data_IF_964841845471
#
_entry.id   IF_964841845471
#
_cell.length_a   1.000
_cell.length_b   1.000
_cell.length_c   1.000
_cell.angle_alpha   90.00
_cell.angle_beta   90.00
_cell.angle_gamma   90.00
#
_symmetry.space_group_name_H-M   'P 1'
#
loop_
_entity.id
_entity.type
_entity.pdbx_description
1 polymer ?
#
# COMPACT_ATOMS: atom_id res chain seq x y z
N UNK A 1 -11.74 7.83 8.24
CA UNK A 1 -10.53 7.89 7.61
C UNK A 1 -10.88 7.28 6.55
N UNK A 2 -10.97 6.57 5.72
CA UNK A 2 -11.56 5.61 4.36
C UNK A 2 -10.16 4.80 4.31
N UNK A 3 -10.46 3.50 4.75
CA UNK A 3 -9.40 2.56 4.41
C UNK A 3 -9.41 2.47 2.88
N UNK A 4 -8.28 1.52 2.68
CA UNK A 4 -7.69 1.37 1.00
C UNK A 4 -7.28 -0.32 1.08
N UNK A 5 -7.80 -0.94 -0.23
CA UNK A 5 -7.00 -1.97 -0.56
C UNK A 5 -5.65 -1.85 -1.54
N UNK A 6 -5.00 -2.00 -1.44
CA UNK A 6 -3.40 -2.11 -2.32
C UNK A 6 -3.23 -3.56 -2.90
N UNK A 7 -3.85 -3.86 -3.90
CA UNK A 7 -3.39 -5.24 -4.67
C UNK A 7 -2.15 -4.85 -5.73
N UNK A 8 -1.62 -5.99 -4.85
CA UNK A 8 0.29 -6.22 -5.71
C UNK A 8 0.22 -7.20 -6.68
N UNK A 9 1.68 -7.02 -7.43
CA UNK A 9 1.62 -8.16 -8.38
C UNK A 9 2.66 -9.20 -7.71
N UNK A 10 3.23 -9.58 -6.75
CA UNK A 10 4.19 -10.56 -6.22
C UNK A 10 3.92 -10.34 -4.56
N UNK A 11 4.40 -10.95 -3.66
CA UNK A 11 4.86 -11.38 -2.65
C UNK A 11 5.85 -10.37 -2.41
N UNK A 12 6.64 -10.53 -2.79
CA UNK A 12 8.12 -9.44 -2.39
C UNK A 12 7.95 -8.21 -2.30
N UNK A 13 6.28 -7.71 -3.32
CA UNK A 13 6.29 -6.29 -3.30
C UNK A 13 5.40 -5.89 -2.13
N UNK A 14 4.75 -6.62 -1.67
CA UNK A 14 4.27 -6.45 -0.37
C UNK A 14 4.98 -5.70 0.88
N UNK A 15 5.70 -6.46 1.32
CA UNK A 15 7.02 -6.11 2.11
C UNK A 15 7.94 -4.00 1.45
N UNK A 16 8.10 -4.41 0.15
CA UNK A 16 8.92 -3.05 -0.17
C UNK A 16 7.62 -1.66 -0.27
N UNK A 17 6.62 -2.34 -0.61
CA UNK A 17 5.52 -1.17 -0.74
C UNK A 17 4.96 -0.65 0.93
N UNK A 18 4.93 -1.80 1.77
CA UNK A 18 5.30 -1.50 3.44
C UNK A 18 6.03 -0.53 3.40
N UNK A 19 7.15 -0.53 3.29
CA UNK A 19 8.68 0.17 3.72
C UNK A 19 8.22 1.25 3.55
N UNK A 20 7.65 1.73 2.16
CA UNK A 20 7.49 2.79 0.81
C UNK A 20 6.74 3.38 1.60
N UNK A 21 5.34 2.84 1.74
CA UNK A 21 3.89 3.77 2.44
C UNK A 21 5.07 4.74 4.25
N UNK A 22 5.38 3.97 4.47
CA UNK A 22 6.00 4.18 6.00
C UNK A 22 7.03 5.72 5.88
N UNK A 23 7.65 5.57 4.63
CA UNK A 23 8.86 6.82 3.90
C UNK A 23 8.14 7.38 3.59
N UNK A 24 6.84 7.63 2.76
CA UNK A 24 6.15 8.46 2.50
C UNK A 24 5.06 9.27 3.37
N UNK A 25 4.51 8.76 4.11
CA UNK A 25 3.93 8.67 5.27
C UNK A 25 3.92 8.76 6.46
N UNK A 26 5.36 9.84 7.37
CA UNK A 26 5.33 9.41 8.89
C UNK A 26 4.44 9.72 9.67
N UNK A 27 4.33 8.60 10.62
CA UNK A 27 3.59 8.66 11.70
C UNK A 27 2.24 8.67 11.80
N UNK A 28 1.42 8.20 10.54
CA UNK A 28 -0.16 8.34 10.65
C UNK A 28 -0.99 7.61 9.97
N UNK A 29 -0.12 6.25 9.05
CA UNK A 29 -0.34 4.69 8.46
C UNK A 29 -0.19 3.71 9.21
N UNK A 30 -1.42 2.76 9.03
CA UNK A 30 -1.78 1.68 9.64
C UNK A 30 -1.67 1.03 8.14
N UNK A 31 -0.64 0.08 8.26
CA UNK A 31 -0.64 -1.32 7.27
C UNK A 31 -0.52 -2.37 7.76
N UNK A 32 -1.56 -3.23 7.07
CA UNK A 32 -1.69 -4.43 7.24
C UNK A 32 -1.71 -5.44 6.05
N UNK A 33 -1.05 -6.74 5.88
CA UNK A 33 -1.01 -7.58 4.77
C UNK A 33 -2.59 -8.54 5.14
N UNK A 34 -3.29 -8.56 4.02
CA UNK A 34 -4.56 -8.66 3.53
C UNK A 34 -4.58 -10.35 3.03
N UNK A 35 -4.61 -11.02 3.48
CA UNK A 35 -5.00 -12.57 3.11
C UNK A 35 -6.48 -12.94 2.34
N UNK A 36 -7.17 -12.05 2.53
CA UNK A 36 -8.36 -12.66 1.67
C UNK A 36 -8.48 -12.21 0.07
N UNK A 37 -7.71 -11.63 -0.39
CA UNK A 37 -7.24 -11.68 -1.53
C UNK A 37 -6.65 -13.03 -2.31
N UNK A 38 -7.02 -13.03 -3.58
CA UNK A 38 -6.14 -13.95 -4.55
C UNK A 38 -4.73 -14.21 -4.89
N UNK A 39 -4.43 -12.34 -4.79
CA UNK A 39 -2.92 -11.58 -5.42
C UNK A 39 -2.61 -10.92 -3.82
N UNK A 40 -1.31 -10.61 -3.71
CA UNK A 40 -0.56 -10.35 -2.46
C UNK A 40 -1.35 -8.69 -2.40
N UNK A 41 -1.81 -8.49 -1.10
CA UNK A 41 -2.64 -7.12 -0.73
C UNK A 41 -2.40 -6.77 0.07
N UNK A 42 -2.86 -5.49 0.69
CA UNK A 42 -2.21 -4.35 1.46
C UNK A 42 -3.55 -3.98 1.88
N UNK A 43 -4.23 -3.70 3.27
CA UNK A 43 -4.87 -2.78 3.87
C UNK A 43 -3.92 -1.61 4.39
N UNK A 44 -4.76 -0.52 3.98
CA UNK A 44 -4.04 1.07 4.28
C UNK A 44 -5.07 1.77 4.95
N UNK A 45 -4.87 2.54 6.01
CA UNK A 45 -5.94 2.74 6.90
C UNK A 45 -4.73 4.73 6.65
N UNK A 46 -5.41 5.37 6.94
CA UNK A 46 -5.01 7.02 7.18
C UNK A 46 -3.99 7.29 6.01
N UNK A 47 -4.04 6.73 4.69
CA UNK A 47 -2.94 7.17 3.60
C UNK A 47 -3.85 7.61 2.42
N UNK A 48 -3.96 8.98 2.12
CA UNK A 48 -4.31 9.97 0.80
C UNK A 48 -4.15 8.86 -0.54
N UNK A 49 -4.66 9.21 -1.90
CA UNK A 49 -4.16 8.51 -2.76
C UNK A 49 -2.87 9.06 -3.41
N UNK A 50 -2.59 10.95 -2.78
CA UNK A 50 -1.35 10.63 -3.41
C UNK A 50 -0.09 10.47 -2.78
N UNK A 51 -0.49 10.11 -1.31
CA UNK A 51 0.56 9.56 -0.59
C UNK A 51 0.85 8.22 -1.21
N UNK A 52 -0.31 7.36 -1.45
CA UNK A 52 -0.35 5.98 -1.99
C UNK A 52 0.80 6.03 -3.44
N UNK A 53 0.81 6.86 -4.58
CA UNK A 53 1.17 7.47 -5.37
C UNK A 53 2.65 7.93 -5.18
N UNK A 54 2.93 9.03 -3.76
CA UNK A 54 4.38 8.56 -3.71
C UNK A 54 5.42 7.61 -2.50
N UNK A 55 4.31 6.65 -2.45
CA UNK A 55 5.04 5.31 -1.89
C UNK A 55 5.29 4.29 -3.28
N UNK A 56 4.37 4.79 -4.12
CA UNK A 56 4.42 3.84 -5.76
C UNK A 56 6.00 4.61 -6.09
N UNK A 57 6.19 5.77 -5.87
CA UNK A 57 7.73 6.30 -6.50
C UNK A 57 9.06 6.00 -5.55
N UNK A 58 8.72 5.65 -4.28
CA UNK A 58 9.55 5.21 -3.22
C UNK A 58 9.68 3.70 -3.47
N UNK A 59 8.75 3.33 -3.60
CA UNK A 59 8.85 1.32 -4.57
C UNK A 59 9.29 1.00 -5.75
N UNK A 60 9.48 2.22 -6.78
CA UNK A 60 9.14 2.11 -7.82
C UNK A 60 8.87 1.10 -8.98
N UNK A 61 7.62 1.14 -8.27
CA UNK A 61 6.39 0.58 -8.97
C UNK A 61 4.92 0.84 -8.40
N UNK A 62 3.92 0.34 -9.12
CA UNK A 62 2.34 0.93 -8.99
C UNK A 62 1.87 -0.64 -8.32
N UNK A 63 1.18 -0.34 -7.02
CA UNK A 63 -0.12 -1.42 -7.22
C UNK A 63 -0.83 -1.39 -8.05
N UNK A 64 -1.34 -2.47 -8.41
CA UNK A 64 -2.30 -2.91 -9.65
C UNK A 64 -4.04 -2.18 -9.82
N UNK A 65 -3.77 -2.31 -8.16
CA UNK A 65 -5.33 -1.40 -8.43
C UNK A 65 -5.12 -1.03 -6.71
N UNK A 66 -6.14 -0.02 -6.53
CA UNK A 66 -6.36 0.94 -5.45
C UNK A 66 -8.17 0.94 -5.33
N UNK A 67 -8.73 0.40 -4.09
CA UNK A 67 -9.61 0.05 -3.93
C UNK A 67 -9.87 0.93 -2.47
N UNK A 68 -11.12 1.25 -2.71
CA UNK A 68 -11.80 1.96 -1.33
C UNK A 68 -12.90 1.37 -0.48
#
# INVERSE_FOLDING_TARGET
MKEKVLILKEMRQVKVFKDALRKAVPGGVEVQEDHGWPRPALRVRGATLGQILAAATWAGFEPQAVLE
#
